data_IF_261857190867
#
_entry.id   IF_261857190867
#
_cell.length_a   1.000
_cell.length_b   1.000
_cell.length_c   1.000
_cell.angle_alpha   90.00
_cell.angle_beta   90.00
_cell.angle_gamma   90.00
#
_symmetry.space_group_name_H-M   'P 1'
#
loop_
_entity.id
_entity.type
_entity.pdbx_description
1 polymer ?
#
# COMPACT_ATOMS: atom_id res chain seq x y z
N UNK A 1 12.18 12.13 -1.79
CA UNK A 1 10.75 10.83 -1.16
C UNK A 1 11.71 10.39 -0.79
N UNK A 2 11.00 9.56 0.44
CA UNK A 2 11.34 8.29 1.35
C UNK A 2 10.32 7.02 0.85
N UNK A 3 10.38 6.32 0.88
CA UNK A 3 9.87 5.17 0.90
C UNK A 3 9.73 3.56 2.56
N UNK A 4 9.43 3.42 3.24
CA UNK A 4 9.23 2.53 4.66
C UNK A 4 8.18 1.34 4.05
N UNK A 5 8.56 -0.02 4.72
CA UNK A 5 7.73 -0.62 5.32
C UNK A 5 7.06 -0.86 6.00
N UNK A 6 5.88 -0.72 6.28
CA UNK A 6 4.96 -0.67 7.63
C UNK A 6 4.72 -2.11 8.53
N UNK A 7 4.72 -2.51 9.36
CA UNK A 7 5.22 -3.43 9.91
C UNK A 7 3.81 -3.53 11.16
N UNK A 8 3.04 -2.63 11.62
CA UNK A 8 2.43 -2.79 12.46
C UNK A 8 1.11 -2.00 12.28
N UNK A 9 0.10 -2.71 13.20
CA UNK A 9 -1.05 -2.59 12.60
C UNK A 9 -1.70 -0.75 12.91
N UNK A 10 -1.28 -1.00 14.25
CA UNK A 10 -1.59 0.14 14.81
C UNK A 10 -0.74 2.11 14.28
N UNK A 11 0.07 1.60 12.86
CA UNK A 11 0.54 2.90 12.40
C UNK A 11 -0.16 3.03 11.16
N UNK A 12 -0.71 1.89 10.65
CA UNK A 12 -0.97 1.85 9.53
C UNK A 12 -2.30 2.41 9.10
N UNK A 13 -3.50 1.85 9.77
CA UNK A 13 -4.61 2.24 10.09
C UNK A 13 -5.18 3.50 9.85
N UNK A 14 -4.48 4.28 11.26
CA UNK A 14 -4.38 5.52 10.96
C UNK A 14 -3.62 6.32 10.55
N UNK A 15 -2.42 6.61 9.69
CA UNK A 15 -1.95 6.81 8.54
C UNK A 15 -3.06 6.74 7.63
N UNK A 16 -3.54 5.46 6.72
CA UNK A 16 -4.10 5.53 5.70
C UNK A 16 -4.94 6.75 5.95
N UNK A 17 -5.75 7.09 7.23
CA UNK A 17 -6.87 7.52 7.64
C UNK A 17 -6.31 9.36 7.23
N UNK A 18 -5.17 9.51 6.76
CA UNK A 18 -4.98 10.78 6.70
C UNK A 18 -4.92 11.42 5.09
N UNK A 19 -5.25 10.22 4.35
CA UNK A 19 -5.28 10.29 2.91
C UNK A 19 -6.96 10.81 2.69
N UNK A 20 -6.45 11.43 1.63
CA UNK A 20 -8.40 12.12 1.10
C UNK A 20 -9.44 10.83 0.52
N UNK A 21 -8.71 9.83 0.46
CA UNK A 21 -10.04 8.57 -0.02
C UNK A 21 -9.13 7.31 0.53
N UNK A 22 -9.05 7.27 1.69
CA UNK A 22 -9.01 5.75 2.18
C UNK A 22 -9.68 4.92 1.92
N UNK A 23 -8.86 3.67 1.35
CA UNK A 23 -9.98 2.54 0.96
C UNK A 23 -9.91 1.45 2.28
N UNK A 24 -11.09 0.42 1.84
CA UNK A 24 -11.08 -0.48 3.23
C UNK A 24 -10.18 -1.49 3.12
N UNK A 25 -9.65 -1.99 1.29
CA UNK A 25 -9.17 -3.10 0.80
C UNK A 25 -7.59 -2.60 0.95
N UNK A 26 -7.38 -1.39 1.44
CA UNK A 26 -6.16 -0.90 1.85
C UNK A 26 -5.42 -1.25 3.31
N UNK A 27 -6.76 -1.36 4.23
CA UNK A 27 -6.42 -1.75 5.35
C UNK A 27 -5.85 -2.73 5.82
N UNK A 28 -5.33 -2.74 7.06
CA UNK A 28 -4.39 -3.90 7.91
C UNK A 28 -5.43 -5.10 7.92
N UNK A 29 -6.57 -5.20 8.81
CA UNK A 29 -8.07 -6.07 8.51
C UNK A 29 -8.05 -6.95 7.59
N UNK A 30 -7.76 -6.01 5.92
CA UNK A 30 -8.18 -6.58 4.64
C UNK A 30 -6.92 -7.75 4.57
N UNK A 31 -5.52 -7.10 4.63
CA UNK A 31 -4.72 -8.30 4.56
C UNK A 31 -4.52 -9.09 5.00
N UNK A 32 -4.73 -9.03 6.53
CA UNK A 32 -4.96 -10.32 7.71
C UNK A 32 -6.55 -11.33 7.18
N UNK A 33 -7.07 -10.79 6.93
CA UNK A 33 -8.40 -11.63 5.74
C UNK A 33 -8.01 -12.31 4.80
N UNK A 34 -6.78 -11.34 3.88
CA UNK A 34 -6.39 -12.46 2.59
C UNK A 34 -5.22 -13.28 2.97
N UNK A 35 -4.89 -13.41 4.29
CA UNK A 35 -3.62 -14.31 4.77
C UNK A 35 -4.25 -15.41 4.85
N UNK A 36 -5.76 -15.85 5.11
CA UNK A 36 -6.36 -17.10 5.44
C UNK A 36 -6.60 -17.67 3.85
N UNK A 37 -5.99 -17.08 2.94
CA UNK A 37 -6.39 -17.33 1.42
C UNK A 37 -5.29 -17.99 1.06
N UNK A 38 -4.26 -17.71 1.46
CA UNK A 38 -2.52 -18.05 0.57
C UNK A 38 -2.23 -16.61 0.32
N UNK A 39 -2.56 -15.20 0.81
CA UNK A 39 -1.91 -14.03 0.27
C UNK A 39 -1.02 -13.60 1.59
N UNK A 40 0.08 -13.18 0.91
CA UNK A 40 0.86 -12.41 2.08
C UNK A 40 1.07 -10.91 2.02
N UNK A 41 0.80 -9.67 2.40
CA UNK A 41 0.51 -8.63 2.39
C UNK A 41 1.76 -7.82 2.81
N UNK A 42 2.40 -6.77 1.66
CA UNK A 42 3.27 -5.80 2.23
C UNK A 42 2.45 -4.64 2.12
N UNK A 43 3.46 -3.50 3.05
CA UNK A 43 2.87 -2.21 3.32
C UNK A 43 3.56 -1.64 3.11
N UNK A 44 3.53 -0.20 2.14
CA UNK A 44 4.47 0.37 2.06
C UNK A 44 3.85 1.95 2.12
N UNK A 45 4.73 3.11 2.60
CA UNK A 45 4.11 4.28 3.05
C UNK A 45 5.58 5.31 2.14
N UNK A 46 4.71 5.92 1.64
CA UNK A 46 6.10 7.25 0.67
C UNK A 46 5.66 8.17 1.34
N UNK A 47 6.56 9.17 1.95
CA UNK A 47 6.80 10.68 2.40
C UNK A 47 7.53 11.58 1.42
N UNK A 48 7.53 12.89 1.31
CA UNK A 48 8.00 13.63 1.47
C UNK A 48 9.55 13.90 2.05
N UNK A 49 9.94 15.07 1.89
CA UNK A 49 11.29 15.63 2.77
C UNK A 49 10.95 16.20 3.81
N UNK A 50 9.46 16.66 3.54
CA UNK A 50 8.88 16.99 5.37
C UNK A 50 8.40 16.70 5.90
N UNK A 51 8.31 15.03 5.77
CA UNK A 51 7.58 13.72 6.42
C UNK A 51 6.04 13.59 6.39
N UNK A 52 5.31 14.47 5.59
CA UNK A 52 4.03 14.04 4.78
C UNK A 52 3.89 13.13 3.95
N UNK A 53 2.82 11.95 4.58
CA UNK A 53 2.14 10.89 3.49
C UNK A 53 1.90 11.43 2.25
N UNK A 54 2.79 10.80 1.39
CA UNK A 54 2.08 11.20 0.14
C UNK A 54 1.46 10.15 -1.14
N UNK A 55 2.11 8.67 -0.83
CA UNK A 55 1.60 7.64 -1.62
C UNK A 55 1.08 6.35 -0.20
N UNK A 56 0.38 5.44 -0.30
CA UNK A 56 0.70 4.33 0.78
C UNK A 56 0.06 3.27 -0.17
N UNK A 57 0.38 1.75 -0.43
CA UNK A 57 0.37 0.85 -0.72
C UNK A 57 0.13 -0.44 -0.43
N UNK A 58 -0.97 -1.30 -0.03
CA UNK A 58 -1.23 -2.52 0.81
C UNK A 58 -1.28 -3.40 -0.44
N UNK A 59 0.27 -4.29 -0.91
CA UNK A 59 0.14 -4.78 -2.13
C UNK A 59 0.13 -6.44 -1.53
N UNK A 60 -0.80 -7.08 -2.35
CA UNK A 60 -0.98 -8.59 -1.58
C UNK A 60 -0.28 -9.36 -2.75
N UNK A 61 0.88 -10.54 -2.10
CA UNK A 61 1.44 -11.39 -2.62
C UNK A 61 0.94 -12.85 -2.92
N UNK A 62 0.93 -13.61 -3.74
CA UNK A 62 0.55 -14.89 -3.78
C UNK A 62 0.96 -15.75 -4.76
N UNK A 63 1.49 -16.99 -4.55
CA UNK A 63 2.06 -18.18 -5.81
C UNK A 63 1.41 -18.62 -6.64
N UNK A 64 1.37 -18.78 -7.96
CA UNK A 64 0.93 -19.42 -8.88
C UNK A 64 1.25 -20.54 -9.34
N UNK A 65 0.92 -20.92 -10.17
CA UNK A 65 1.07 -22.23 -10.85
C UNK A 65 2.66 -21.83 -12.00
N UNK A 66 3.48 -22.38 -11.93
CA UNK A 66 4.63 -22.31 -12.79
C UNK A 66 5.84 -21.31 -12.06
N UNK A 67 5.85 -21.46 -10.92
CA UNK A 67 6.90 -20.88 -9.72
C UNK A 67 6.66 -19.64 -9.64
N UNK A 68 5.96 -18.59 -10.50
CA UNK A 68 5.71 -17.42 -10.43
C UNK A 68 4.60 -16.49 -9.37
N UNK A 69 5.22 -15.81 -9.03
CA UNK A 69 4.18 -14.32 -7.91
C UNK A 69 3.33 -13.83 -8.71
N UNK A 70 2.12 -13.50 -8.31
CA UNK A 70 1.36 -12.30 -8.16
C UNK A 70 1.02 -11.18 -7.56
N UNK A 71 1.42 -9.86 -7.98
CA UNK A 71 1.43 -8.99 -7.37
C UNK A 71 0.41 -8.23 -7.37
N UNK A 72 -0.66 -7.97 -6.00
CA UNK A 72 -1.98 -7.44 -6.45
C UNK A 72 -1.86 -6.07 -5.33
N UNK A 73 -2.48 -4.82 -5.99
CA UNK A 73 -2.94 -4.01 -5.18
C UNK A 73 -4.22 -3.43 -5.51
N UNK A 74 -5.05 -3.98 -4.46
CA UNK A 74 -6.84 -4.07 -4.15
C UNK A 74 -6.86 -2.64 -4.20
N UNK A 75 -7.63 -1.73 -5.13
CA UNK A 75 -7.72 -0.33 -4.88
C UNK A 75 -6.81 0.21 -4.41
N UNK A 76 -5.68 0.44 -4.72
CA UNK A 76 -4.75 1.24 -4.43
C UNK A 76 -3.46 1.63 -5.67
N UNK A 77 -2.42 2.23 -5.58
CA UNK A 77 -1.90 2.67 -4.25
C UNK A 77 -3.20 3.79 -4.20
N UNK A 78 -2.91 3.90 -2.84
CA UNK A 78 -3.78 5.22 -1.90
C UNK A 78 -3.04 6.34 -2.09
N UNK A 79 -3.00 7.32 -3.38
CA UNK A 79 -2.55 8.68 -3.66
C UNK A 79 -3.59 9.73 -4.17
N UNK A 80 -3.07 10.93 -4.15
CA UNK A 80 -3.86 12.16 -4.55
C UNK A 80 -3.33 11.76 -6.31
N UNK A 81 -4.33 11.76 -7.25
CA UNK A 81 -4.45 10.97 -8.43
C UNK A 81 -4.29 12.31 -9.30
N UNK A 82 -4.99 13.46 -9.13
CA UNK A 82 -4.86 15.10 -9.70
C UNK A 82 -3.36 15.46 -9.66
N UNK A 83 -2.38 15.04 -9.10
CA UNK A 83 -1.10 15.29 -8.65
C UNK A 83 0.01 14.59 -9.36
N UNK A 84 0.18 14.78 -10.57
CA UNK A 84 1.34 13.49 -11.30
C UNK A 84 2.62 13.92 -10.58
N UNK A 85 3.07 15.38 -10.02
CA UNK A 85 4.46 14.88 -8.98
C UNK A 85 4.42 14.02 -7.73
N UNK A 86 2.99 13.70 -7.52
CA UNK A 86 2.97 12.53 -6.24
C UNK A 86 2.75 11.38 -6.83
N UNK A 87 1.70 11.30 -7.80
CA UNK A 87 1.55 9.72 -8.34
C UNK A 87 2.45 9.10 -8.93
N UNK A 88 3.43 9.65 -10.06
CA UNK A 88 4.10 9.18 -10.85
C UNK A 88 5.23 8.73 -10.22
N UNK A 89 6.32 8.79 -9.43
CA UNK A 89 6.83 8.79 -8.32
C UNK A 89 7.06 7.53 -7.58
N UNK A 90 5.41 7.39 -6.52
CA UNK A 90 5.02 6.27 -6.31
C UNK A 90 4.91 5.00 -7.17
N UNK A 91 4.35 5.31 -7.93
CA UNK A 91 4.17 4.17 -9.11
C UNK A 91 5.05 3.54 -9.83
N UNK A 92 6.38 4.43 -10.08
CA UNK A 92 7.43 3.59 -10.22
C UNK A 92 8.93 2.90 -9.47
N UNK A 93 7.81 3.51 -7.67
CA UNK A 93 8.62 2.34 -6.66
C UNK A 93 8.20 1.39 -6.27
N UNK A 94 6.98 1.61 -6.67
CA UNK A 94 5.73 0.22 -6.21
C UNK A 94 5.88 -0.93 -6.81
#
# INVERSE_FOLDING_TARGET
MICTRIQQAEAWDPMLLEFSDPHLLQSWAWGELKAKYGWHAERWLWRNEAGTPIGAAQVLFRSVRGGLTMAYCPRGPVVDWNQPEIWQPVLIEL
#
